data_IF_269843504818
#
_entry.id   IF_269843504818
#
_cell.length_a   1.000
_cell.length_b   1.000
_cell.length_c   1.000
_cell.angle_alpha   90.00
_cell.angle_beta   90.00
_cell.angle_gamma   90.00
#
_symmetry.space_group_name_H-M   'P 1'
#
loop_
_entity.id
_entity.type
_entity.pdbx_description
1 polymer ?
#
# COMPACT_ATOMS: atom_id res chain seq x y z
N UNK A 1 -40.23 19.28 -1.78
CA UNK A 1 -40.34 17.69 -1.35
C UNK A 1 -40.11 17.18 -2.87
N UNK A 2 -41.01 17.60 -4.09
CA UNK A 2 -40.80 16.94 -5.02
C UNK A 2 -39.27 16.34 -5.83
N UNK A 3 -37.95 17.30 -5.81
CA UNK A 3 -36.76 17.42 -5.86
C UNK A 3 -36.48 16.07 -4.86
N UNK A 4 -36.36 16.36 -3.54
CA UNK A 4 -35.89 15.39 -2.57
C UNK A 4 -36.70 13.69 -2.40
N UNK A 5 -37.79 13.77 -3.31
CA UNK A 5 -38.58 12.97 -3.44
C UNK A 5 -38.02 12.04 -4.51
N UNK A 6 -37.39 12.66 -5.64
CA UNK A 6 -36.83 12.32 -6.54
C UNK A 6 -35.54 11.64 -6.50
N UNK A 7 -34.45 12.88 -5.81
CA UNK A 7 -33.52 11.92 -5.58
C UNK A 7 -33.20 10.74 -4.42
N UNK A 8 -34.66 9.78 -3.79
CA UNK A 8 -34.42 9.23 -2.53
C UNK A 8 -34.91 8.83 -3.54
N UNK A 9 -35.97 8.33 -4.84
CA UNK A 9 -36.24 7.33 -5.50
C UNK A 9 -34.53 7.08 -6.35
N UNK A 10 -34.20 7.57 -6.67
CA UNK A 10 -33.24 7.41 -7.56
C UNK A 10 -31.87 6.90 -7.00
N UNK A 11 -31.94 7.10 -5.47
CA UNK A 11 -30.53 6.84 -4.30
C UNK A 11 -31.46 5.01 -4.31
N UNK A 12 -32.53 5.01 -4.02
CA UNK A 12 -32.98 3.40 -4.54
C UNK A 12 -33.11 2.55 -5.21
N UNK A 13 -33.40 3.19 -6.35
CA UNK A 13 -33.36 2.70 -7.70
C UNK A 13 -31.64 2.12 -8.05
N UNK A 14 -31.04 3.15 -7.67
CA UNK A 14 -28.92 2.44 -7.86
C UNK A 14 -29.08 1.49 -6.62
N UNK A 15 -28.95 1.67 -5.30
CA UNK A 15 -29.14 0.74 -4.53
C UNK A 15 -29.68 -0.92 -5.13
N UNK A 16 -30.81 -0.74 -5.40
CA UNK A 16 -31.95 -1.85 -5.94
C UNK A 16 -30.95 -2.35 -6.98
N UNK A 17 -30.68 -1.67 -8.45
CA UNK A 17 -30.55 -2.04 -9.81
C UNK A 17 -28.74 -2.41 -9.77
N UNK A 18 -27.90 -1.45 -9.42
CA UNK A 18 -26.50 -2.09 -9.05
C UNK A 18 -26.29 -3.46 -8.11
N UNK A 19 -26.80 -3.71 -6.94
CA UNK A 19 -26.77 -4.69 -5.88
C UNK A 19 -27.43 -5.81 -7.02
N UNK A 20 -28.52 -6.00 -7.83
CA UNK A 20 -29.21 -7.18 -8.84
C UNK A 20 -28.26 -7.74 -9.60
N UNK A 21 -27.97 -6.71 -10.62
CA UNK A 21 -27.04 -6.53 -11.50
C UNK A 21 -25.81 -7.48 -11.09
N UNK A 22 -25.21 -7.10 -10.17
CA UNK A 22 -23.86 -7.46 -9.63
C UNK A 22 -24.52 -8.90 -8.85
N UNK A 23 -25.32 -9.06 -8.51
CA UNK A 23 -25.58 -10.49 -8.42
C UNK A 23 -26.06 -11.36 -9.25
N UNK A 24 -26.80 -10.87 -10.46
CA UNK A 24 -26.74 -12.15 -11.59
C UNK A 24 -25.68 -12.13 -12.12
N UNK A 25 -24.55 -11.00 -12.40
CA UNK A 25 -23.29 -11.52 -13.21
C UNK A 25 -22.51 -12.04 -11.93
N UNK A 26 -22.30 -12.09 -10.95
CA UNK A 26 -21.66 -13.35 -9.74
C UNK A 26 -22.32 -14.69 -10.01
N UNK A 27 -23.73 -14.77 -10.24
CA UNK A 27 -24.24 -15.85 -10.44
C UNK A 27 -23.71 -16.90 -11.29
N UNK A 28 -23.89 -16.24 -12.73
CA UNK A 28 -23.56 -16.92 -13.79
C UNK A 28 -21.89 -17.23 -13.89
N UNK A 29 -21.03 -16.64 -13.18
CA UNK A 29 -19.16 -17.61 -12.83
C UNK A 29 -19.54 -18.70 -11.94
N UNK A 30 -20.56 -18.10 -10.59
CA UNK A 30 -20.26 -19.33 -9.02
C UNK A 30 -21.38 -20.06 -9.33
N UNK A 31 -22.22 -20.42 -10.28
CA UNK A 31 -23.36 -20.90 -9.97
C UNK A 31 -24.12 -21.17 -8.93
N UNK A 32 -24.48 -19.62 -8.20
CA UNK A 32 -24.92 -19.81 -6.77
C UNK A 32 -25.61 -18.09 -6.78
N UNK A 33 -26.21 -18.15 -6.30
CA UNK A 33 -26.43 -16.41 -6.20
C UNK A 33 -26.16 -16.34 -4.70
N UNK A 34 -25.24 -15.53 -5.19
CA UNK A 34 -24.60 -14.48 -3.76
C UNK A 34 -24.85 -13.14 -3.63
N UNK A 35 -25.04 -12.97 -2.31
CA UNK A 35 -25.29 -11.29 -2.39
C UNK A 35 -24.02 -10.83 -1.42
N UNK A 36 -23.07 -10.20 -1.73
CA UNK A 36 -21.89 -9.91 -1.27
C UNK A 36 -21.99 -8.88 0.29
N UNK A 37 -22.74 -8.27 0.33
CA UNK A 37 -22.76 -7.48 1.30
C UNK A 37 -23.56 -8.03 2.63
N UNK A 38 -24.54 -9.14 2.08
CA UNK A 38 -25.26 -9.98 2.92
C UNK A 38 -24.41 -10.95 3.51
N UNK A 39 -23.35 -11.86 2.50
CA UNK A 39 -22.06 -12.68 2.70
C UNK A 39 -21.38 -12.13 4.16
N UNK A 40 -20.87 -10.68 3.46
CA UNK A 40 -19.84 -10.16 4.36
C UNK A 40 -20.63 -10.22 6.34
N UNK A 41 -21.96 -9.59 6.44
CA UNK A 41 -23.04 -9.59 7.38
C UNK A 41 -22.69 -11.02 8.28
N UNK A 42 -23.02 -11.82 7.51
CA UNK A 42 -23.70 -13.47 7.42
C UNK A 42 -22.37 -13.81 8.38
N UNK A 43 -21.37 -13.84 7.75
CA UNK A 43 -19.60 -14.34 8.10
C UNK A 43 -19.25 -13.53 9.25
N UNK A 44 -19.23 -12.22 9.34
CA UNK A 44 -18.54 -10.95 10.45
C UNK A 44 -19.54 -11.21 11.85
N UNK A 45 -20.61 -11.01 11.35
CA UNK A 45 -21.23 -11.30 12.78
C UNK A 45 -22.90 -11.50 13.11
N UNK A 46 -23.39 -12.26 12.03
CA UNK A 46 -24.38 -13.75 12.31
C UNK A 46 -24.21 -14.87 13.14
N UNK A 47 -22.46 -15.36 11.88
CA UNK A 47 -22.46 -16.60 12.48
C UNK A 47 -20.60 -16.72 12.83
N UNK A 48 -20.47 -15.14 13.53
CA UNK A 48 -19.28 -14.99 14.33
C UNK A 48 -18.65 -16.07 15.79
N UNK A 49 -18.07 -16.76 15.61
CA UNK A 49 -17.83 -17.43 16.92
C UNK A 49 -16.37 -17.39 17.05
N UNK A 50 -15.85 -17.73 18.58
CA UNK A 50 -14.55 -17.94 18.44
C UNK A 50 -13.99 -18.42 17.88
N UNK A 51 -14.24 -19.30 16.98
CA UNK A 51 -13.26 -19.84 15.50
C UNK A 51 -13.71 -19.66 14.49
N UNK A 52 -14.29 -18.42 14.55
CA UNK A 52 -14.55 -18.19 13.20
C UNK A 52 -15.09 -16.39 13.15
N UNK A 53 -14.94 -15.53 11.90
CA UNK A 53 -15.45 -14.52 11.81
C UNK A 53 -14.31 -13.10 12.16
N UNK A 54 -14.10 -12.34 12.20
CA UNK A 54 -13.32 -11.09 11.85
C UNK A 54 -11.86 -10.88 12.54
N UNK A 55 -11.90 -11.94 14.44
CA UNK A 55 -10.88 -11.66 15.21
C UNK A 55 -10.06 -12.74 14.56
N UNK A 56 -10.14 -14.14 14.06
CA UNK A 56 -9.38 -14.88 13.75
C UNK A 56 -7.93 -14.86 13.08
N UNK A 57 -7.97 -13.69 12.44
CA UNK A 57 -6.62 -12.97 12.03
C UNK A 57 -5.74 -12.17 13.11
N UNK A 58 -6.32 -12.29 14.21
CA UNK A 58 -5.92 -11.21 15.24
C UNK A 58 -6.33 -10.08 15.74
N UNK A 59 -6.28 -9.41 16.49
CA UNK A 59 -7.17 -7.74 16.90
C UNK A 59 -6.01 -6.81 17.10
N UNK A 60 -6.42 -5.62 17.55
CA UNK A 60 -5.70 -4.66 17.52
C UNK A 60 -6.47 -3.62 18.30
N UNK A 61 -5.82 -2.64 19.22
CA UNK A 61 -6.45 -1.42 19.59
C UNK A 61 -7.14 -0.74 18.69
N UNK A 62 -8.48 0.57 19.06
CA UNK A 62 -8.77 1.23 18.26
C UNK A 62 -7.80 2.34 17.81
N UNK A 63 -6.63 2.56 17.88
CA UNK A 63 -5.50 3.39 17.68
C UNK A 63 -4.93 2.97 16.70
N UNK A 64 -5.10 1.82 16.17
CA UNK A 64 -4.57 0.95 15.30
C UNK A 64 -5.03 1.63 13.68
N UNK A 65 -6.96 1.88 14.17
CA UNK A 65 -7.71 2.76 12.87
C UNK A 65 -7.42 3.82 12.39
N UNK A 66 -6.81 5.14 13.69
CA UNK A 66 -6.50 6.21 13.72
C UNK A 66 -5.26 6.47 13.34
N UNK A 67 -3.91 5.30 13.27
CA UNK A 67 -2.23 4.89 12.71
C UNK A 67 -2.71 4.97 11.09
N UNK A 68 -3.62 3.96 10.59
CA UNK A 68 -4.42 3.39 9.41
C UNK A 68 -4.60 4.37 8.70
N UNK A 69 -5.37 5.72 9.24
CA UNK A 69 -5.98 6.86 8.51
C UNK A 69 -5.05 7.81 8.67
N UNK A 70 -3.99 7.96 9.51
CA UNK A 70 -3.30 9.15 9.44
C UNK A 70 -2.15 8.46 8.41
N UNK A 71 -1.92 7.35 7.78
CA UNK A 71 -0.82 7.06 7.20
C UNK A 71 -1.17 6.76 5.83
N UNK A 72 -2.86 6.64 5.02
CA UNK A 72 -3.73 6.78 4.31
C UNK A 72 -4.01 7.88 3.83
N UNK A 73 -4.50 8.77 4.47
CA UNK A 73 -5.21 10.37 4.68
C UNK A 73 -3.73 11.09 5.20
N UNK A 74 -3.06 11.42 5.51
CA UNK A 74 -1.84 12.30 6.11
C UNK A 74 -3.35 13.24 6.63
N UNK A 75 -2.97 14.70 6.53
CA UNK A 75 -3.34 15.87 7.01
C UNK A 75 -4.46 15.57 6.57
N UNK A 76 -5.48 14.55 5.61
CA UNK A 76 -6.96 14.53 5.42
C UNK A 76 -7.51 14.53 6.23
N UNK A 77 -7.22 13.29 6.65
CA UNK A 77 -7.67 12.96 7.93
C UNK A 77 -7.74 13.73 9.34
N UNK A 78 -6.97 14.58 9.41
CA UNK A 78 -6.64 15.29 10.64
C UNK A 78 -7.77 16.65 10.73
N UNK A 79 -8.09 17.10 9.06
CA UNK A 79 -8.77 18.44 9.06
C UNK A 79 -10.22 18.06 8.61
N UNK A 80 -10.54 16.60 8.20
CA UNK A 80 -11.62 15.71 7.77
C UNK A 80 -12.13 15.30 9.39
N UNK A 81 -11.40 15.28 10.32
CA UNK A 81 -12.11 14.98 11.37
C UNK A 81 -12.07 16.43 12.34
N UNK A 82 -11.48 17.27 12.36
CA UNK A 82 -11.54 18.57 12.55
C UNK A 82 -12.96 19.07 12.12
N UNK A 83 -13.45 19.02 11.06
CA UNK A 83 -14.37 19.15 10.52
C UNK A 83 -16.10 18.23 11.11
N UNK A 84 -15.90 17.15 11.73
CA UNK A 84 -16.80 16.54 12.40
C UNK A 84 -17.37 17.69 13.53
N UNK A 85 -16.17 18.61 14.40
CA UNK A 85 -17.03 19.16 15.43
C UNK A 85 -17.70 20.08 14.86
N UNK A 86 -17.68 20.46 13.57
CA UNK A 86 -18.11 21.95 13.37
C UNK A 86 -19.63 21.33 12.70
N UNK A 87 -20.95 21.68 13.00
CA UNK A 87 -22.16 21.30 13.13
C UNK A 87 -22.67 22.94 11.86
N UNK A 88 -22.96 23.00 10.22
CA UNK A 88 -23.33 23.83 9.33
C UNK A 88 -24.20 23.47 8.64
N UNK A 89 -24.94 22.37 8.50
CA UNK A 89 -25.93 22.13 8.24
C UNK A 89 -26.87 20.67 8.34
N UNK A 90 -28.11 20.50 8.32
CA UNK A 90 -29.06 19.23 8.59
C UNK A 90 -28.28 18.43 7.16
N UNK A 91 -28.47 18.88 6.05
CA UNK A 91 -28.15 18.00 4.84
C UNK A 91 -26.74 17.68 4.91
N UNK A 92 -26.28 18.62 5.72
CA UNK A 92 -24.03 17.56 5.62
C UNK A 92 -24.19 16.79 6.77
N UNK A 93 -24.96 16.71 7.77
CA UNK A 93 -25.60 15.72 9.11
C UNK A 93 -25.27 14.40 8.33
N UNK A 94 -26.92 14.60 7.79
CA UNK A 94 -27.47 13.32 7.02
C UNK A 94 -27.08 12.96 6.26
N UNK A 95 -26.12 13.94 5.21
CA UNK A 95 -25.81 12.87 4.10
C UNK A 95 -24.20 12.05 4.09
N UNK A 96 -23.45 12.77 5.23
CA UNK A 96 -22.14 12.24 5.29
C UNK A 96 -21.43 12.01 6.38
N UNK A 97 -22.01 13.38 7.52
CA UNK A 97 -21.27 13.30 8.90
C UNK A 97 -21.65 11.94 9.72
N UNK A 98 -23.04 11.98 9.46
CA UNK A 98 -23.47 10.48 10.54
C UNK A 98 -23.32 9.44 10.18
N UNK A 99 -23.48 9.12 8.65
CA UNK A 99 -23.35 7.70 8.16
C UNK A 99 -21.95 7.75 8.96
N UNK A 100 -21.00 8.53 8.34
CA UNK A 100 -19.27 8.31 8.85
C UNK A 100 -19.30 8.54 10.56
N UNK A 101 -19.87 8.86 11.58
CA UNK A 101 -20.11 8.67 13.18
C UNK A 101 -20.88 7.50 13.38
N UNK A 102 -21.65 6.59 12.73
CA UNK A 102 -21.63 5.92 12.80
C UNK A 102 -20.74 4.42 12.85
N UNK A 103 -20.19 5.27 11.44
CA UNK A 103 -19.67 3.79 10.99
C UNK A 103 -18.38 4.24 11.74
N UNK A 104 -17.43 5.10 12.05
CA UNK A 104 -16.40 5.32 13.47
C UNK A 104 -17.03 4.56 14.84
N UNK A 105 -17.97 4.71 15.29
CA UNK A 105 -19.06 4.24 16.47
C UNK A 105 -18.93 2.59 16.66
N UNK A 106 -19.21 1.69 15.36
CA UNK A 106 -19.14 0.58 15.45
C UNK A 106 -17.68 0.10 15.06
N UNK A 107 -17.24 0.60 14.50
CA UNK A 107 -15.05 0.38 14.64
C UNK A 107 -14.73 0.31 15.46
N UNK A 108 -14.91 1.86 16.30
CA UNK A 108 -13.96 2.11 17.16
C UNK A 108 -14.77 1.42 18.69
N UNK A 109 -15.49 0.83 18.56
CA UNK A 109 -16.35 -0.12 19.91
C UNK A 109 -15.80 -1.65 19.81
N UNK A 110 -14.97 -1.84 18.49
CA UNK A 110 -14.83 -3.39 18.14
C UNK A 110 -13.16 -3.15 18.25
N UNK A 111 -12.50 -4.47 19.10
CA UNK A 111 -11.57 -4.75 18.28
C UNK A 111 -11.15 -5.39 17.16
N UNK A 112 -9.99 -5.06 16.56
CA UNK A 112 -10.55 -4.94 15.22
C UNK A 112 -9.47 -4.87 14.44
N UNK A 113 -8.52 -6.00 13.81
CA UNK A 113 -7.05 -5.54 12.78
C UNK A 113 -7.20 -4.95 11.58
N UNK A 114 -8.51 -5.49 10.85
CA UNK A 114 -8.41 -5.28 9.42
C UNK A 114 -8.89 -4.19 8.92
N UNK A 115 -8.09 -3.47 8.16
CA UNK A 115 -8.38 -1.96 7.62
C UNK A 115 -9.54 -1.90 6.84
N UNK A 116 -9.83 -3.26 5.38
CA UNK A 116 -10.58 -2.61 4.68
C UNK A 116 -12.11 -2.25 5.12
N UNK A 117 -12.19 -2.93 6.54
CA UNK A 117 -13.52 -2.32 6.61
C UNK A 117 -14.05 -0.71 7.02
N UNK A 118 -12.76 0.10 6.98
CA UNK A 118 -13.14 1.31 6.71
C UNK A 118 -12.67 2.03 5.54
N UNK A 119 -13.00 0.98 4.19
CA UNK A 119 -12.96 1.71 2.65
C UNK A 119 -14.59 2.33 2.40
N UNK A 120 -15.89 1.83 3.52
CA UNK A 120 -16.73 2.27 2.77
C UNK A 120 -16.69 4.05 3.51
N UNK A 121 -15.87 4.13 4.09
CA UNK A 121 -16.03 5.83 4.96
C UNK A 121 -15.36 6.58 4.16
N UNK A 122 -13.91 6.53 3.50
CA UNK A 122 -12.76 6.90 2.72
C UNK A 122 -13.70 7.97 1.82
N UNK A 123 -14.54 7.86 1.57
CA UNK A 123 -15.16 8.43 0.49
C UNK A 123 -15.81 10.09 1.20
N UNK A 124 -16.56 9.83 2.56
CA UNK A 124 -17.40 10.40 3.30
C UNK A 124 -15.65 11.35 4.27
N UNK A 125 -14.85 10.96 4.32
CA UNK A 125 -13.73 11.43 4.84
C UNK A 125 -13.21 12.61 3.97
N UNK A 126 -13.09 12.35 3.03
CA UNK A 126 -12.64 13.45 1.79
C UNK A 126 -13.51 14.22 1.40
N UNK A 127 -14.93 14.11 1.36
CA UNK A 127 -16.07 15.09 1.45
C UNK A 127 -16.05 15.77 2.59
N UNK A 128 -15.63 15.22 3.80
CA UNK A 128 -15.51 16.47 4.82
C UNK A 128 -14.16 16.97 5.14
N UNK A 129 -13.06 16.85 4.54
CA UNK A 129 -12.18 17.28 3.83
C UNK A 129 -12.35 18.58 3.07
N UNK A 130 -12.89 17.81 1.77
CA UNK A 130 -13.19 19.08 0.38
C UNK A 130 -14.33 20.21 1.11
N UNK A 131 -14.88 19.63 2.39
CA UNK A 131 -16.16 21.07 2.87
C UNK A 131 -15.45 21.81 3.93
N UNK A 132 -14.28 21.43 4.49
CA UNK A 132 -13.80 21.98 5.83
C UNK A 132 -12.87 23.19 4.98
N UNK A 133 -12.25 22.75 3.76
CA UNK A 133 -11.49 23.81 2.70
C UNK A 133 -12.35 24.47 1.75
N UNK A 134 -13.18 24.40 1.54
CA UNK A 134 -14.32 25.26 1.03
C UNK A 134 -14.84 26.14 1.96
N UNK A 135 -15.34 25.52 3.22
CA UNK A 135 -15.90 26.52 4.20
C UNK A 135 -15.98 28.14 4.13
N UNK A 136 -16.91 28.73 4.20
CA UNK A 136 -16.79 30.36 3.90
C UNK A 136 -16.31 30.21 5.69
N UNK A 137 -16.23 29.29 6.28
CA UNK A 137 -16.04 29.75 8.21
C UNK A 137 -15.25 30.85 8.38
N UNK A 138 -14.22 31.58 7.56
CA UNK A 138 -13.77 32.64 8.23
C UNK A 138 -14.59 33.86 6.94
N UNK A 139 -15.25 34.26 8.40
CA UNK A 139 -15.92 35.51 8.50
C UNK A 139 -15.79 36.50 7.16
N UNK A 140 -16.38 37.38 6.53
CA UNK A 140 -16.19 38.13 5.24
C UNK A 140 -15.09 39.46 5.22
N UNK A 141 -14.20 39.34 5.89
CA UNK A 141 -13.29 40.27 6.11
C UNK A 141 -12.07 40.01 4.70
N UNK A 142 -11.25 40.73 4.36
CA UNK A 142 -9.99 40.67 3.58
C UNK A 142 -9.13 39.92 3.79
N UNK A 143 -8.77 40.24 5.46
CA UNK A 143 -7.64 39.25 5.98
C UNK A 143 -7.57 37.69 6.08
N UNK A 144 -9.09 37.70 6.78
CA UNK A 144 -9.27 36.21 6.86
C UNK A 144 -9.23 35.27 5.71
N UNK A 145 -9.66 36.09 4.52
CA UNK A 145 -9.84 35.47 2.76
C UNK A 145 -7.88 35.29 2.46
N UNK A 146 -7.18 35.93 3.25
CA UNK A 146 -6.31 35.81 2.53
C UNK A 146 -5.50 35.12 3.51
N UNK A 147 -5.52 34.83 5.09
CA UNK A 147 -5.07 34.03 5.04
C UNK A 147 -5.85 32.39 5.46
N UNK A 148 -7.01 32.39 4.44
CA UNK A 148 -7.71 31.10 4.34
C UNK A 148 -6.96 30.63 3.25
N UNK A 149 -6.74 31.55 2.40
CA UNK A 149 -5.92 31.31 0.89
C UNK A 149 -4.52 30.85 1.47
N UNK A 150 -4.14 31.87 1.70
CA UNK A 150 -2.28 30.92 2.12
C UNK A 150 -2.53 29.56 2.88
N UNK A 151 -3.14 29.20 3.87
CA UNK A 151 -3.57 27.97 4.36
C UNK A 151 -3.87 26.38 3.99
N UNK A 152 -4.94 27.04 2.84
CA UNK A 152 -5.42 26.09 1.85
C UNK A 152 -4.25 26.15 1.13
N UNK A 153 -3.42 26.86 0.44
CA UNK A 153 -2.11 26.54 -0.60
C UNK A 153 -0.76 25.76 0.53
N UNK A 154 -0.63 25.98 1.49
CA UNK A 154 0.34 25.18 2.91
C UNK A 154 -0.57 23.84 2.68
N UNK A 155 -1.89 23.14 3.09
CA UNK A 155 -2.48 22.09 3.74
C UNK A 155 -2.15 21.45 1.88
N UNK A 156 -2.59 22.19 1.01
CA UNK A 156 -2.19 21.44 -0.67
C UNK A 156 -0.72 21.26 -1.10
N UNK A 157 -0.23 21.85 -0.61
CA UNK A 157 1.42 21.47 -0.81
C UNK A 157 1.57 20.87 -0.24
N UNK A 158 1.68 20.48 1.17
CA UNK A 158 2.51 19.77 2.35
C UNK A 158 1.19 18.25 2.10
N UNK A 159 0.19 18.51 1.38
CA UNK A 159 -0.44 16.97 1.41
C UNK A 159 0.49 16.14 0.28
N UNK A 160 0.56 17.06 -1.26
CA UNK A 160 1.05 16.75 -2.36
C UNK A 160 2.55 16.41 -1.78
N UNK A 161 3.38 16.79 -1.27
CA UNK A 161 4.78 16.39 -0.77
C UNK A 161 4.51 15.04 0.21
N UNK A 162 3.65 14.83 0.89
CA UNK A 162 3.44 13.97 1.89
C UNK A 162 2.79 12.73 0.79
N UNK A 163 2.14 12.37 -0.20
CA UNK A 163 1.95 11.08 -1.26
C UNK A 163 3.19 11.52 -1.76
N UNK A 164 3.91 12.21 -2.52
CA UNK A 164 4.70 12.06 -3.34
C UNK A 164 6.39 11.06 -2.46
N UNK A 165 6.00 11.66 -1.47
CA UNK A 165 7.32 11.13 -0.52
C UNK A 165 6.82 9.68 0.21
N UNK A 166 5.31 9.31 0.14
CA UNK A 166 5.21 8.03 0.59
C UNK A 166 4.94 7.04 -0.64
N UNK A 167 4.65 7.57 -1.92
CA UNK A 167 4.60 6.86 -3.20
C UNK A 167 5.80 6.00 -3.40
N UNK A 168 6.81 7.43 -3.38
CA UNK A 168 8.45 6.95 -3.32
C UNK A 168 8.78 6.02 -2.43
N UNK A 169 8.31 5.66 -0.87
CA UNK A 169 8.97 5.14 -0.22
C UNK A 169 8.31 3.53 -0.39
N UNK A 170 7.28 3.75 -0.74
CA UNK A 170 6.33 1.91 -1.78
C UNK A 170 7.13 1.86 -2.63
N UNK A 171 7.57 2.61 -3.61
CA UNK A 171 8.24 2.00 -4.73
C UNK A 171 10.02 1.61 -4.57
N UNK A 172 10.81 2.40 -3.61
CA UNK A 172 11.63 2.08 -3.57
C UNK A 172 11.83 0.79 -2.45
N UNK A 173 11.04 0.75 -1.58
CA UNK A 173 11.10 -0.18 0.16
C UNK A 173 10.07 -1.33 -0.31
N UNK A 174 9.45 -1.19 -1.12
CA UNK A 174 8.31 -2.44 -1.44
C UNK A 174 8.21 -2.90 -2.88
N UNK A 175 9.11 -2.90 -3.94
CA UNK A 175 9.15 -3.03 -5.19
C UNK A 175 9.91 -4.26 -5.32
N UNK A 176 10.53 -4.87 -4.56
CA UNK A 176 11.11 -6.17 -4.72
C UNK A 176 10.42 -7.51 -4.78
N UNK A 177 9.47 -7.52 -4.18
CA UNK A 177 8.67 -8.96 -5.16
C UNK A 177 8.61 -8.95 -6.29
N UNK A 178 8.10 -7.58 -7.32
CA UNK A 178 7.71 -7.30 -7.82
C UNK A 178 8.69 -7.59 -9.26
N UNK A 179 9.79 -6.99 -8.82
CA UNK A 179 11.33 -6.93 -9.45
C UNK A 179 11.68 -8.50 -9.96
N UNK A 180 11.58 -9.42 -8.61
CA UNK A 180 12.14 -10.37 -8.34
C UNK A 180 11.41 -11.21 -9.45
N UNK A 181 10.34 -11.34 -9.40
CA UNK A 181 8.99 -12.01 -10.38
C UNK A 181 9.32 -11.82 -11.37
N UNK A 182 9.38 -10.72 -11.95
CA UNK A 182 9.48 -9.79 -13.22
C UNK A 182 11.09 -10.16 -13.84
N UNK A 183 12.07 -10.37 -13.18
CA UNK A 183 13.34 -11.19 -14.01
C UNK A 183 12.74 -12.56 -13.75
N UNK A 184 12.41 -12.92 -13.34
CA UNK A 184 11.54 -14.58 -13.11
C UNK A 184 11.51 -15.00 -14.23
N UNK A 185 9.86 -14.27 -14.61
CA UNK A 185 9.90 -13.86 -16.08
C UNK A 185 10.67 -13.86 -16.93
N UNK A 186 11.74 -12.73 -17.28
CA UNK A 186 12.30 -12.67 -18.25
C UNK A 186 13.19 -13.50 -18.66
N UNK A 187 13.83 -14.28 -17.37
CA UNK A 187 15.04 -14.97 -17.43
C UNK A 187 14.77 -15.98 -18.02
N UNK A 188 13.71 -17.15 -17.78
CA UNK A 188 13.90 -18.61 -18.33
C UNK A 188 13.24 -18.33 -19.65
N UNK A 189 14.87 -18.40 -20.41
CA UNK A 189 14.57 -18.95 -22.23
C UNK A 189 13.35 -19.66 -22.71
N UNK A 190 13.21 -20.58 -21.90
CA UNK A 190 11.98 -21.54 -22.61
C UNK A 190 10.63 -20.95 -21.90
N UNK A 191 9.49 -20.11 -22.35
CA UNK A 191 8.37 -19.97 -22.08
C UNK A 191 7.44 -21.01 -22.29
N UNK A 192 7.90 -22.29 -23.13
CA UNK A 192 6.97 -22.75 -23.88
C UNK A 192 7.69 -24.09 -23.79
N UNK A 193 8.08 -24.37 -22.63
CA UNK A 193 8.72 -26.11 -22.29
C UNK A 193 7.73 -26.84 -21.77
N UNK A 194 7.66 -28.18 -22.02
CA UNK A 194 6.45 -28.71 -21.32
C UNK A 194 6.82 -29.42 -20.01
N UNK A 195 7.82 -28.67 -19.47
CA UNK A 195 7.94 -29.58 -18.42
C UNK A 195 8.00 -28.43 -17.21
N UNK A 196 6.96 -28.70 -16.21
CA UNK A 196 6.38 -28.06 -15.25
C UNK A 196 7.36 -27.65 -14.26
N UNK A 197 7.49 -26.64 -13.49
CA UNK A 197 8.57 -25.61 -12.83
C UNK A 197 7.70 -25.51 -11.82
N UNK A 198 7.99 -25.54 -10.53
CA UNK A 198 8.04 -25.41 -9.17
C UNK A 198 8.75 -23.90 -8.78
N UNK A 199 8.13 -22.85 -8.61
CA UNK A 199 8.33 -21.76 -7.78
C UNK A 199 7.35 -21.43 -6.62
N UNK A 200 8.83 -21.77 -5.44
CA UNK A 200 8.08 -22.29 -4.37
C UNK A 200 8.84 -21.07 -3.25
N UNK A 201 7.41 -20.83 -2.61
CA UNK A 201 7.77 -19.34 -1.73
C UNK A 201 7.24 -19.79 -0.17
N UNK A 202 8.23 -19.68 1.24
CA UNK A 202 7.85 -20.31 2.43
C UNK A 202 7.55 -19.39 2.91
N UNK A 203 7.89 -18.43 4.09
CA UNK A 203 8.46 -17.39 4.74
C UNK A 203 7.62 -16.04 4.66
N UNK A 204 7.66 -15.53 3.57
CA UNK A 204 7.48 -14.57 2.71
C UNK A 204 6.36 -14.39 1.64
N UNK A 205 5.14 -15.54 2.02
CA UNK A 205 4.63 -15.74 0.52
C UNK A 205 3.20 -15.07 0.70
N UNK A 206 3.23 -13.99 1.45
CA UNK A 206 1.87 -12.91 1.52
C UNK A 206 2.28 -11.39 0.38
N UNK A 207 4.09 -11.66 0.29
CA UNK A 207 4.68 -10.65 -0.62
C UNK A 207 3.85 -10.55 -1.88
N UNK A 208 4.14 -11.83 -2.44
CA UNK A 208 3.66 -12.30 -3.85
C UNK A 208 2.51 -13.66 -4.20
N UNK A 209 1.53 -13.32 -3.83
CA UNK A 209 0.48 -14.61 -3.78
C UNK A 209 -0.17 -14.77 -5.08
N UNK A 210 0.47 -14.53 -6.42
CA UNK A 210 -0.41 -14.40 -7.24
C UNK A 210 0.24 -15.30 -8.48
N UNK A 211 -0.14 -15.49 -9.56
CA UNK A 211 0.84 -16.14 -10.96
C UNK A 211 0.93 -15.05 -12.17
N UNK A 212 0.54 -13.71 -12.12
CA UNK A 212 0.88 -12.54 -13.08
C UNK A 212 2.23 -12.53 -13.69
N UNK A 213 3.26 -13.00 -13.40
CA UNK A 213 4.87 -12.82 -13.76
C UNK A 213 5.08 -13.89 -13.58
N UNK A 214 4.29 -15.48 -13.74
CA UNK A 214 4.99 -16.14 -13.84
C UNK A 214 4.88 -17.06 -15.54
N UNK A 215 5.25 -17.63 -15.72
CA UNK A 215 5.63 -18.18 -17.41
C UNK A 215 4.32 -19.45 -17.48
N UNK A 216 3.89 -19.80 -18.36
CA UNK A 216 3.33 -21.10 -18.98
C UNK A 216 3.33 -22.39 -18.20
N UNK A 217 4.51 -22.21 -17.74
CA UNK A 217 5.23 -23.53 -17.83
C UNK A 217 5.43 -23.56 -16.01
N UNK A 218 4.94 -22.65 -15.38
CA UNK A 218 5.58 -22.26 -14.09
C UNK A 218 4.53 -22.18 -13.01
N UNK A 219 4.71 -23.07 -11.87
CA UNK A 219 3.66 -22.73 -10.91
C UNK A 219 3.72 -22.35 -9.61
N UNK A 220 3.29 -21.36 -8.40
CA UNK A 220 3.44 -20.68 -7.46
C UNK A 220 3.18 -22.32 -6.39
N UNK A 221 3.93 -22.57 -6.00
CA UNK A 221 4.13 -23.48 -4.44
C UNK A 221 4.51 -22.99 -3.45
N UNK A 222 3.38 -23.22 -2.37
CA UNK A 222 4.35 -23.13 -1.05
C UNK A 222 4.69 -23.86 -0.49
N UNK A 223 5.73 -23.95 0.85
CA UNK A 223 6.69 -24.51 1.82
C UNK A 223 6.26 -24.38 2.79
N UNK A 224 6.51 -25.59 3.85
CA UNK A 224 6.65 -25.77 5.10
C UNK A 224 7.04 -24.23 5.56
N UNK A 225 6.39 -23.43 6.40
CA UNK A 225 7.43 -22.53 7.34
C UNK A 225 6.50 -22.02 8.37
N UNK A 226 7.20 -20.87 9.61
CA UNK A 226 6.81 -20.78 11.12
C UNK A 226 4.99 -20.63 10.55
N UNK A 227 4.82 -20.12 9.23
CA UNK A 227 2.83 -19.81 9.23
C UNK A 227 2.34 -20.72 9.42
N UNK A 228 0.86 -20.75 10.53
CA UNK A 228 0.09 -21.72 11.18
C UNK A 228 -1.04 -21.62 10.55
N UNK A 229 -0.99 -20.48 9.48
CA UNK A 229 -2.70 -20.08 9.07
C UNK A 229 -2.99 -21.33 7.76
N UNK A 230 -4.53 -20.68 7.31
CA UNK A 230 -4.43 -21.02 5.72
C UNK A 230 -3.69 -20.45 4.48
N UNK A 231 -3.34 -21.44 4.10
CA UNK A 231 -2.37 -21.02 2.70
C UNK A 231 -3.20 -20.40 1.25
N UNK A 232 -2.81 -19.45 0.42
CA UNK A 232 -3.50 -19.79 -1.04
C UNK A 232 -3.43 -21.08 -1.16
N UNK A 233 -4.93 -21.37 -2.02
CA UNK A 233 -5.26 -22.58 -3.38
C UNK A 233 -4.54 -21.78 -4.56
N UNK A 234 -4.63 -23.51 -5.19
CA UNK A 234 -4.41 -22.86 -7.18
C UNK A 234 -6.02 -23.07 -7.21
N UNK A 235 -6.37 -22.11 -8.76
CA UNK A 235 -7.53 -22.39 -9.22
C UNK A 235 -7.12 -23.47 -10.32
N UNK A 236 -8.39 -23.77 -11.04
CA UNK A 236 -8.60 -25.19 -11.50
C UNK A 236 -7.91 -24.56 -12.96
N UNK A 237 -7.24 -25.09 -13.34
CA UNK A 237 -6.68 -25.03 -14.80
C UNK A 237 -7.59 -25.62 -16.04
N UNK A 238 -8.27 -24.70 -16.81
CA UNK A 238 -9.21 -25.51 -17.77
C UNK A 238 -8.21 -26.13 -18.83
N UNK A 239 -8.96 -26.88 -18.84
CA UNK A 239 -8.38 -27.76 -19.95
C UNK A 239 -8.72 -27.17 -21.66
N UNK A 240 -9.39 -26.52 -21.74
CA UNK A 240 -9.90 -25.70 -23.01
C UNK A 240 -10.39 -24.21 -22.87
N UNK A 241 -9.73 -23.34 -23.07
CA UNK A 241 -10.02 -21.63 -22.65
C UNK A 241 -11.05 -21.13 -24.14
N UNK A 242 -12.61 -21.76 -23.05
CA UNK A 242 -14.04 -21.81 -23.23
C UNK A 242 -14.71 -20.95 -22.32
N UNK A 243 -15.31 -20.13 -22.79
CA UNK A 243 -16.31 -19.59 -21.20
C UNK A 243 -17.27 -20.98 -20.90
N UNK A 244 -17.95 -21.58 -21.17
CA UNK A 244 -17.75 -23.22 -20.32
C UNK A 244 -16.60 -23.08 -19.40
N UNK A 245 -15.15 -23.41 -19.44
CA UNK A 245 -14.29 -23.86 -18.95
C UNK A 245 -14.22 -22.63 -17.93
N UNK A 246 -14.42 -20.94 -18.03
CA UNK A 246 -14.00 -20.42 -17.21
C UNK A 246 -15.04 -20.23 -16.16
N UNK A 247 -16.19 -20.56 -16.43
CA UNK A 247 -17.54 -20.39 -15.37
C UNK A 247 -17.42 -21.73 -14.91
N UNK A 248 -16.67 -23.23 -15.12
CA UNK A 248 -16.69 -24.63 -14.25
C UNK A 248 -15.16 -24.28 -13.49
N UNK A 249 -14.35 -23.20 -13.69
CA UNK A 249 -12.87 -23.14 -12.78
C UNK A 249 -13.57 -22.49 -11.53
N UNK A 250 -14.36 -21.07 -12.09
CA UNK A 250 -14.93 -19.94 -11.08
C UNK A 250 -15.88 -20.37 -10.16
N UNK A 251 -16.54 -21.36 -10.62
CA UNK A 251 -17.50 -22.12 -9.75
C UNK A 251 -17.41 -23.38 -8.96
N UNK A 252 -15.99 -23.81 -9.29
CA UNK A 252 -15.35 -25.12 -8.46
C UNK A 252 -15.14 -24.37 -7.28
N UNK A 253 -15.04 -25.76 -6.28
CA UNK A 253 -14.96 -25.18 -4.65
C UNK A 253 -14.07 -26.07 -4.57
N UNK A 254 -12.44 -25.41 -4.45
CA UNK A 254 -11.52 -26.42 -3.98
C UNK A 254 -11.28 -27.27 -2.34
N UNK A 255 -11.15 -28.08 -2.64
CA UNK A 255 -11.59 -28.91 -1.07
C UNK A 255 -10.23 -28.51 -0.20
N UNK A 256 -10.17 -28.83 1.39
CA UNK A 256 -8.73 -28.92 2.18
C UNK A 256 -9.02 -27.21 3.01
N UNK A 257 -9.67 -26.40 2.32
CA UNK A 257 -9.98 -24.83 3.06
C UNK A 257 -11.10 -25.02 4.01
N UNK A 258 -10.75 -24.24 5.11
CA UNK A 258 -11.64 -23.81 6.41
C UNK A 258 -11.82 -22.65 6.86
N UNK A 259 -12.86 -22.22 7.59
CA UNK A 259 -13.68 -20.91 7.83
C UNK A 259 -13.45 -20.32 9.25
N UNK A 260 -12.16 -21.48 9.61
CA UNK A 260 -11.45 -20.99 11.01
C UNK A 260 -9.58 -20.62 10.88
N UNK A 261 -9.31 -19.92 9.60
CA UNK A 261 -7.58 -19.96 9.26
C UNK A 261 -6.74 -20.97 9.64
N UNK A 262 -7.56 -22.29 9.96
CA UNK A 262 -6.67 -22.93 10.45
C UNK A 262 -5.69 -23.77 8.96
N UNK A 263 -3.80 -24.47 9.66
CA UNK A 263 -3.88 -24.49 8.97
C UNK A 263 -4.11 -25.87 7.86
N UNK A 264 -3.48 -26.34 6.95
CA UNK A 264 -3.87 -27.45 6.11
C UNK A 264 -2.38 -27.74 4.96
N UNK A 265 -1.33 -28.88 5.87
CA UNK A 265 -0.50 -29.33 5.05
C UNK A 265 -0.61 -29.82 3.44
N UNK A 266 -1.86 -30.08 3.32
CA UNK A 266 -2.42 -30.22 1.38
C UNK A 266 -2.05 -29.00 0.71
N UNK A 267 -1.86 -27.89 1.08
CA UNK A 267 -1.35 -27.02 0.48
C UNK A 267 0.18 -26.30 0.46
N UNK A 268 1.00 -26.99 1.45
CA UNK A 268 2.31 -27.01 1.22
C UNK A 268 2.98 -28.56 -0.03
N UNK A 269 4.27 -27.94 -0.52
CA UNK A 269 4.84 -29.07 -1.13
C UNK A 269 6.35 -29.55 -0.27
N UNK A 270 7.28 -30.32 -0.81
CA UNK A 270 8.22 -30.40 -0.26
C UNK A 270 9.59 -29.19 -0.85
N UNK A 271 10.18 -28.88 -0.45
CA UNK A 271 11.81 -28.36 -0.86
C UNK A 271 12.70 -29.16 -1.86
N UNK A 272 12.15 -30.02 -2.10
CA UNK A 272 12.65 -30.99 -3.18
C UNK A 272 11.46 -31.23 -4.80
N UNK A 273 10.46 -30.82 -4.11
CA UNK A 273 9.95 -30.27 -5.87
C UNK A 273 9.65 -29.03 -6.35
N UNK A 274 10.85 -28.08 -5.86
CA UNK A 274 10.94 -26.55 -6.64
C UNK A 274 12.15 -26.51 -7.13
N UNK A 275 11.65 -26.32 -8.54
CA UNK A 275 13.14 -25.45 -9.55
C UNK A 275 13.30 -24.14 -8.88
N UNK A 276 12.76 -23.42 -8.57
CA UNK A 276 13.26 -21.89 -8.05
C UNK A 276 12.70 -22.18 -6.66
N UNK A 277 13.09 -21.02 -5.75
CA UNK A 277 13.20 -20.96 -4.26
C UNK A 277 13.45 -19.46 -4.33
N UNK A 278 11.93 -18.47 -3.57
CA UNK A 278 11.92 -17.13 -3.53
C UNK A 278 11.71 -16.92 -2.04
N UNK A 279 12.41 -16.14 -1.11
CA UNK A 279 12.53 -15.94 0.25
C UNK A 279 13.63 -14.77 0.52
N UNK A 280 13.10 -14.61 1.78
CA UNK A 280 13.76 -13.18 2.31
C UNK A 280 15.27 -13.65 2.56
N UNK A 281 16.46 -12.43 2.50
CA UNK A 281 17.26 -13.25 3.49
C UNK A 281 17.79 -12.64 5.09
N UNK A 282 16.66 -13.58 5.94
CA UNK A 282 16.21 -13.07 7.42
C UNK A 282 16.62 -14.49 7.81
N UNK A 283 16.98 -14.48 8.77
CA UNK A 283 17.23 -15.83 10.07
C UNK A 283 15.57 -16.64 9.90
N UNK A 284 16.45 -17.96 9.63
CA UNK A 284 15.11 -19.06 9.17
C UNK A 284 14.80 -19.64 10.72
N UNK A 285 13.54 -20.37 10.96
CA UNK A 285 13.38 -21.16 11.81
C UNK A 285 13.65 -22.50 11.81
N UNK A 286 13.50 -23.73 12.72
CA UNK A 286 13.91 -25.07 12.41
C UNK A 286 12.54 -25.31 11.78
N UNK A 287 11.03 -24.26 12.05
CA UNK A 287 9.92 -25.23 11.21
C UNK A 287 9.92 -24.68 9.96
N UNK A 288 11.14 -23.74 9.19
CA UNK A 288 11.02 -23.59 7.68
C UNK A 288 11.58 -24.50 6.98
N UNK A 289 11.49 -24.99 5.87
CA UNK A 289 11.67 -26.07 5.04
C UNK A 289 13.29 -26.06 4.40
N UNK A 290 13.44 -24.68 3.86
CA UNK A 290 14.34 -24.55 3.23
C UNK A 290 15.35 -23.03 3.65
N UNK A 291 16.06 -22.18 2.95
CA UNK A 291 16.67 -21.13 3.23
C UNK A 291 17.31 -20.48 1.73
N UNK A 292 17.76 -19.68 1.39
CA UNK A 292 18.50 -19.36 0.72
C UNK A 292 19.83 -19.24 0.98
N UNK A 293 20.72 -19.61 2.36
CA UNK A 293 21.86 -20.24 2.98
C UNK A 293 21.96 -21.74 2.29
N UNK A 294 21.19 -22.32 2.37
CA UNK A 294 21.26 -23.60 2.01
C UNK A 294 22.08 -23.94 0.66
N UNK A 295 23.21 -25.10 0.31
CA UNK A 295 23.83 -25.26 -0.54
C UNK A 295 23.43 -25.35 -1.96
N UNK A 296 22.33 -26.19 -2.02
CA UNK A 296 21.33 -26.87 -2.56
C UNK A 296 20.71 -25.64 -3.82
N UNK A 297 20.73 -24.64 -3.17
CA UNK A 297 20.29 -22.94 -4.30
C UNK A 297 21.42 -22.77 -4.54
N UNK A 298 21.12 -21.91 -5.96
CA UNK A 298 22.16 -20.95 -6.41
C UNK A 298 21.31 -19.13 -6.58
N UNK A 299 21.61 -18.60 -6.12
CA UNK A 299 20.88 -17.36 -6.00
C UNK A 299 21.57 -16.40 -7.55
N UNK A 300 20.54 -16.12 -8.53
CA UNK A 300 20.28 -15.75 -9.65
C UNK A 300 19.75 -14.13 -9.71
N UNK A 301 19.07 -13.82 -8.64
CA UNK A 301 18.70 -12.13 -8.65
C UNK A 301 17.96 -11.53 -7.08
N UNK A 302 18.45 -10.66 -6.53
CA UNK A 302 18.00 -9.88 -5.14
C UNK A 302 17.64 -8.52 -5.53
N UNK A 303 16.38 -7.95 -4.96
CA UNK A 303 16.52 -6.96 -4.74
C UNK A 303 15.91 -6.29 -3.42
N UNK A 304 16.77 -5.20 -2.90
CA UNK A 304 16.39 -4.83 -1.69
C UNK A 304 14.51 -4.48 -1.11
N UNK A 305 14.37 -4.86 -0.09
CA UNK A 305 13.08 -4.14 0.54
C UNK A 305 13.18 -4.21 1.88
N UNK A 306 12.64 -3.19 2.51
CA UNK A 306 12.62 -2.62 3.69
C UNK A 306 12.21 -3.96 4.92
N UNK A 307 13.26 -4.00 5.74
CA UNK A 307 13.51 -4.61 6.80
C UNK A 307 12.22 -3.73 8.23
N UNK A 308 11.18 -4.17 8.11
CA UNK A 308 10.09 -3.56 8.71
C UNK A 308 10.29 -3.81 10.44
N UNK A 309 10.94 -4.61 10.32
CA UNK A 309 11.36 -4.95 12.35
C UNK A 309 12.27 -4.40 13.05
N UNK A 310 12.98 -4.23 11.69
CA UNK A 310 14.45 -3.30 12.73
C UNK A 310 14.42 -1.71 12.05
N UNK A 311 13.52 -1.45 11.04
CA UNK A 311 13.30 0.00 10.68
C UNK A 311 12.49 0.91 11.52
N UNK A 312 12.59 2.26 11.93
CA UNK A 312 12.24 2.97 12.58
C UNK A 312 11.47 4.64 12.17
N UNK A 313 10.37 5.19 13.11
CA UNK A 313 10.60 6.47 12.69
C UNK A 313 9.55 6.76 11.17
N UNK A 314 9.36 8.37 11.13
CA UNK A 314 8.87 9.01 10.01
C UNK A 314 9.69 8.16 8.72
N UNK A 315 11.37 7.63 8.28
CA UNK A 315 11.75 7.74 7.37
C UNK A 315 11.30 6.05 6.86
N UNK A 316 10.61 5.21 7.76
CA UNK A 316 10.52 4.01 7.42
C UNK A 316 8.49 4.07 6.96
N UNK A 317 8.13 5.18 6.87
CA UNK A 317 6.87 5.32 6.18
C UNK A 317 6.82 6.46 4.93
N UNK A 318 7.64 7.17 4.89
CA UNK A 318 7.64 8.03 4.14
C UNK A 318 8.96 8.56 3.37
N UNK A 319 10.31 8.06 4.05
CA UNK A 319 11.51 8.16 2.88
C UNK A 319 11.91 9.34 2.40
N UNK A 320 11.90 10.42 3.25
CA UNK A 320 11.92 11.71 3.34
C UNK A 320 13.09 12.13 2.45
N UNK A 321 13.92 11.86 3.21
CA UNK A 321 15.40 11.73 3.03
C UNK A 321 16.00 11.45 1.76
N UNK A 322 15.47 10.37 1.29
CA UNK A 322 16.13 9.98 -0.41
C UNK A 322 15.14 10.79 -0.88
N UNK A 323 13.93 10.96 -0.77
CA UNK A 323 12.85 11.30 -1.78
C UNK A 323 13.71 12.95 -1.72
N UNK A 324 13.85 13.77 -0.56
CA UNK A 324 14.68 15.45 -1.01
C UNK A 324 16.00 15.12 -1.71
N UNK A 325 16.65 14.11 -1.37
CA UNK A 325 17.54 13.59 -2.24
C UNK A 325 18.13 13.72 -3.60
N UNK A 326 16.98 12.43 -3.90
CA UNK A 326 16.87 12.55 -5.50
C UNK A 326 15.71 13.27 -6.43
N UNK A 327 15.39 13.85 -5.87
CA UNK A 327 14.43 15.07 -6.52
C UNK A 327 14.60 16.13 -6.23
N UNK A 328 15.19 16.54 -5.14
CA UNK A 328 15.42 18.15 -5.35
C UNK A 328 17.59 17.91 -5.08
N UNK A 329 18.28 17.50 -4.47
CA UNK A 329 19.48 17.62 -4.37
C UNK A 329 19.80 17.59 -5.36
N UNK A 330 19.79 15.80 -5.95
CA UNK A 330 20.52 16.04 -7.25
C UNK A 330 20.24 15.92 -8.45
N UNK A 331 19.10 16.54 -8.88
CA UNK A 331 19.36 17.51 -9.87
C UNK A 331 19.09 18.99 -9.91
N UNK A 332 19.25 19.06 -8.47
CA UNK A 332 19.95 20.70 -8.51
C UNK A 332 21.52 20.55 -8.68
N UNK A 333 22.12 19.70 -8.25
CA UNK A 333 23.40 19.89 -8.33
C UNK A 333 23.37 18.96 -10.16
N UNK A 334 22.80 18.46 -10.46
CA UNK A 334 23.14 18.07 -12.19
C UNK A 334 22.67 19.39 -12.90
N UNK A 335 21.86 20.27 -12.80
CA UNK A 335 21.51 22.01 -13.44
C UNK A 335 22.67 22.62 -13.03
N UNK A 336 23.26 22.30 -12.08
CA UNK A 336 24.47 23.31 -11.51
C UNK A 336 25.88 22.75 -12.24
N UNK A 337 26.07 21.74 -12.57
CA UNK A 337 27.08 20.74 -13.69
C UNK A 337 27.06 21.26 -14.89
N UNK A 338 25.45 21.46 -16.01
CA UNK A 338 25.05 21.90 -16.33
C UNK A 338 25.66 23.56 -16.91
N UNK A 339 24.75 24.35 -15.84
CA UNK A 339 25.65 25.48 -15.22
C UNK A 339 27.46 25.71 -14.92
N UNK A 340 27.55 24.73 -15.31
CA UNK A 340 29.19 24.69 -15.56
C UNK A 340 29.52 25.56 -17.10
N UNK A 341 28.27 25.68 -17.86
CA UNK A 341 28.45 26.50 -18.79
C UNK A 341 28.29 28.16 -18.18
N UNK A 342 27.25 28.37 -16.83
CA UNK A 342 27.54 29.51 -16.54
C UNK A 342 28.89 30.00 -15.33
N UNK A 343 29.52 28.16 -15.10
CA UNK A 343 30.81 28.79 -14.72
C UNK A 343 31.86 29.62 -15.50
N UNK A 344 31.69 29.27 -17.00
CA UNK A 344 32.29 29.72 -18.13
C UNK A 344 31.84 31.32 -18.37
N UNK A 345 30.44 31.27 -18.61
CA UNK A 345 29.84 32.59 -18.13
C UNK A 345 30.10 33.69 -16.91
N UNK A 346 30.45 32.96 -15.77
CA UNK A 346 31.10 33.71 -14.95
C UNK A 346 32.60 34.29 -14.71
N UNK A 347 33.23 33.12 -15.14
CA UNK A 347 34.44 33.50 -14.95
C UNK A 347 34.96 34.83 -16.13
N UNK A 348 34.04 34.74 -17.74
CA UNK A 348 33.72 35.94 -18.67
C UNK A 348 33.11 37.24 -17.67
N UNK A 349 32.57 36.61 -17.19
CA UNK A 349 31.95 37.94 -15.77
C UNK A 349 32.95 38.55 -14.90
N UNK A 350 33.83 37.69 -14.11
CA UNK A 350 34.57 37.93 -13.63
C UNK A 350 35.86 38.70 -14.45
N UNK A 351 36.35 38.58 -15.70
CA UNK A 351 37.36 39.24 -16.53
C UNK A 351 36.47 39.89 -16.70
N UNK A 352 35.89 40.44 -16.71
CA UNK A 352 34.87 41.65 -16.96
C UNK A 352 34.57 42.46 -15.43
N UNK A 353 35.14 42.27 -14.44
CA UNK A 353 35.36 42.83 -13.16
C UNK A 353 33.49 42.75 -12.10
N UNK A 354 33.11 42.15 -12.48
CA UNK A 354 31.67 42.26 -12.08
C UNK A 354 31.82 41.10 -10.61
N UNK A 355 32.29 41.67 -9.39
CA UNK A 355 32.20 40.92 -7.85
C UNK A 355 30.72 41.51 -7.23
N UNK A 356 30.49 40.37 -6.10
CA UNK A 356 29.35 40.40 -4.90
C UNK A 356 30.67 41.37 -3.76
N UNK A 357 30.16 42.17 -2.92
CA UNK A 357 30.87 42.61 -2.31
C UNK A 357 31.22 41.87 -1.14
N UNK A 358 30.89 40.79 -0.96
CA UNK A 358 31.35 40.03 0.48
C UNK A 358 31.99 38.40 0.31
N UNK A 359 32.88 38.74 -0.75
CA UNK A 359 33.67 37.41 -1.43
C UNK A 359 33.20 36.01 -1.13
N UNK A 360 32.24 35.66 -1.00
CA UNK A 360 31.90 34.15 -0.70
C UNK A 360 31.37 33.63 -1.88
N UNK A 361 32.01 32.47 -2.53
CA UNK A 361 31.53 31.80 -3.95
C UNK A 361 30.14 31.19 -3.16
N UNK A 362 28.71 32.00 -4.52
CA UNK A 362 27.68 31.34 -4.51
C UNK A 362 27.26 29.74 -4.15
N UNK A 363 28.25 28.92 -4.75
CA UNK A 363 27.75 27.22 -4.16
C UNK A 363 28.19 26.66 -3.68
N UNK A 364 29.23 27.08 -2.61
CA UNK A 364 30.04 26.33 -1.33
C UNK A 364 28.88 26.29 0.19
N UNK A 365 27.81 27.05 0.10
CA UNK A 365 27.33 27.05 1.13
C UNK A 365 25.71 26.69 1.53
N UNK A 366 25.55 25.59 0.24
CA UNK A 366 23.93 25.32 0.00
C UNK A 366 24.23 23.91 0.43
N UNK A 367 24.96 22.98 0.19
CA UNK A 367 25.41 21.21 1.22
C UNK A 367 25.69 21.86 2.23
N UNK A 368 26.93 22.37 2.64
CA UNK A 368 27.07 22.68 4.09
C UNK A 368 25.98 23.29 4.62
N UNK A 369 25.18 23.91 4.38
CA UNK A 369 23.84 24.09 5.21
C UNK A 369 22.78 23.39 5.03
N UNK A 370 22.24 22.37 3.99
CA UNK A 370 21.75 20.47 4.06
C UNK A 370 22.32 19.81 5.03
N UNK A 371 23.83 19.85 5.10
CA UNK A 371 24.69 18.60 5.90
C UNK A 371 24.50 19.40 7.35
N UNK A 372 24.65 20.52 7.71
CA UNK A 372 24.72 21.02 9.09
C UNK A 372 23.08 21.08 9.48
N UNK A 373 21.75 21.07 8.85
CA UNK A 373 20.60 20.77 8.90
C UNK A 373 20.50 19.57 9.41
N UNK A 374 20.76 18.27 8.51
CA UNK A 374 20.79 17.60 8.41
C UNK A 374 21.50 16.78 9.63
N UNK A 375 22.65 16.91 9.94
CA UNK A 375 23.29 16.77 11.28
C UNK A 375 22.43 17.48 12.46
N UNK A 376 22.13 18.72 12.37
CA UNK A 376 21.24 19.05 13.38
C UNK A 376 19.65 18.62 13.36
N UNK A 377 18.93 18.27 12.68
CA UNK A 377 17.80 16.92 12.46
C UNK A 377 17.97 16.17 12.82
N UNK A 378 19.17 15.14 12.65
CA UNK A 378 19.64 13.92 13.44
C UNK A 378 19.88 14.14 15.10
N UNK A 379 20.85 14.97 15.24
CA UNK A 379 21.36 14.99 16.39
C UNK A 379 19.71 15.14 17.64
N UNK A 380 19.07 16.03 17.22
CA UNK A 380 17.98 16.62 17.69
C UNK A 380 16.50 15.71 17.70
N UNK A 381 16.48 15.31 16.58
CA UNK A 381 15.25 14.25 16.27
C UNK A 381 15.56 12.81 15.69
N UNK A 382 16.98 12.66 15.59
CA UNK A 382 16.59 11.11 15.52
C UNK A 382 15.81 10.49 15.40
N UNK A 383 15.45 10.28 16.85
CA UNK A 383 14.41 9.15 17.53
C UNK A 383 12.84 9.49 16.76
N UNK A 384 12.95 10.52 16.13
CA UNK A 384 11.23 10.64 15.56
C UNK A 384 11.84 10.74 13.30
N UNK A 385 13.14 10.87 13.21
CA UNK A 385 13.27 10.51 11.75
C UNK A 385 13.43 9.03 12.03
N UNK A 386 14.43 8.40 12.35
CA UNK A 386 14.62 6.59 12.92
C UNK A 386 15.68 6.33 11.54
N UNK A 387 15.66 5.51 11.20
CA UNK A 387 16.39 4.78 10.63
C UNK A 387 15.75 3.50 9.51
N UNK A 388 15.95 3.62 8.05
CA UNK A 388 15.53 2.38 7.14
C UNK A 388 16.63 1.44 7.06
N UNK A 389 16.08 0.74 7.35
CA UNK A 389 17.12 -0.59 7.36
C UNK A 389 16.50 -1.55 5.92
N UNK A 390 17.18 -2.74 5.02
CA UNK A 390 16.70 -2.99 4.20
C UNK A 390 17.05 -4.73 4.00
N UNK A 391 16.60 -5.78 3.91
CA UNK A 391 16.65 -6.85 3.29
C UNK A 391 17.32 -7.05 2.12
N UNK A 392 17.48 -8.24 1.70
CA UNK A 392 17.57 -8.87 -0.15
C UNK A 392 16.24 -10.03 0.39
N UNK A 393 15.40 -9.34 -0.73
CA UNK A 393 14.47 -10.30 -0.72
C UNK A 393 15.12 -11.19 -2.65
N UNK A 394 14.91 -12.08 -3.01
CA UNK A 394 16.07 -13.06 -3.92
C UNK A 394 15.38 -14.18 -4.75
N UNK A 395 15.31 -14.04 -6.15
CA UNK A 395 14.60 -15.36 -6.51
C UNK A 395 16.35 -16.56 -6.40
N UNK A 396 16.22 -18.09 -6.34
CA UNK A 396 17.43 -18.84 -6.10
C UNK A 396 16.56 -20.04 -7.46
N UNK A 397 17.92 -20.95 -8.11
CA UNK A 397 17.45 -21.65 -9.18
C UNK A 397 18.18 -22.83 -8.32
N UNK A 398 17.34 -24.26 -8.01
CA UNK A 398 18.49 -25.45 -7.85
C UNK A 398 19.70 -25.83 -8.53
N UNK A 399 20.30 -26.26 -7.76
CA UNK A 399 21.34 -27.01 -8.39
C UNK A 399 21.20 -28.59 -9.10
#
# INVERSE_FOLDING_TARGET
MRLFSVYLLSGLSCIFFIAYFIAQFDSLFYKKTAYVGFNILSYNVFHASDSTGPDIFGTEDFQWYFKNLLLNFHIFFIIGAVNFLTLFNKYQLVIYKLPLLIWFGIFVSQPHKEERFMYPVYHLISISFAQFMSCETFGANYLTKTIKKILNYVVLSISVFLFLTRVNNLNTNYSAPINVFKYLSDSTVDNHSPITENVCIGREWYHYPSSLFLNENQRLRFTQSSFDGMLPGDFLEPAVHSFEGLVNTTSAIPAGFNNMNKFNPDFIVSSSECSFYVDIDMKYSAKDATSLTSPEWEILYCEAILDADNSSGIEKSFNIKNFIDDFVVKPWFRLQSDLSTIELNRKLMEMYGIENANGAKMFDGLYANLSTLQEFINQNFGAIVGEVKTNKFCVARRR
#
